data_IF_596630954079
#
_entry.id   IF_596630954079
#
_cell.length_a   1.000
_cell.length_b   1.000
_cell.length_c   1.000
_cell.angle_alpha   90.00
_cell.angle_beta   90.00
_cell.angle_gamma   90.00
#
_symmetry.space_group_name_H-M   'P 1'
#
loop_
_entity.id
_entity.type
_entity.pdbx_description
1 polymer ?
#
# COMPACT_ATOMS: atom_id res chain seq x y z
N UNK A 1 -43.90 37.24 -33.74
CA UNK A 1 -43.38 37.26 -34.97
C UNK A 1 -42.14 36.40 -34.04
N UNK A 2 -41.87 34.90 -34.32
CA UNK A 2 -40.75 34.48 -34.19
C UNK A 2 -39.58 33.92 -34.65
N UNK A 3 -37.98 34.25 -35.01
CA UNK A 3 -37.02 34.33 -35.50
C UNK A 3 -36.66 33.29 -35.17
N UNK A 4 -36.63 32.38 -36.66
CA UNK A 4 -35.88 31.02 -36.66
C UNK A 4 -34.14 31.26 -37.12
N UNK A 5 -33.47 30.55 -36.24
CA UNK A 5 -32.25 29.89 -36.75
C UNK A 5 -31.74 28.81 -36.45
N UNK A 6 -31.10 28.05 -37.78
CA UNK A 6 -30.95 26.60 -37.92
C UNK A 6 -29.41 26.27 -37.99
N UNK A 7 -29.14 25.24 -37.66
CA UNK A 7 -27.93 24.87 -37.86
C UNK A 7 -27.36 23.23 -37.20
N UNK A 8 -26.57 22.04 -37.34
CA UNK A 8 -27.09 20.78 -37.85
C UNK A 8 -25.81 20.16 -36.79
N UNK A 9 -26.51 18.94 -36.56
CA UNK A 9 -25.92 17.68 -36.56
C UNK A 9 -23.98 17.76 -36.54
N UNK A 10 -23.83 17.24 -35.20
CA UNK A 10 -22.76 16.68 -35.09
C UNK A 10 -22.75 15.47 -34.20
N UNK A 11 -23.04 14.29 -34.71
CA UNK A 11 -23.02 13.11 -34.42
C UNK A 11 -21.98 12.60 -33.23
N UNK A 12 -23.09 11.77 -32.51
CA UNK A 12 -22.55 10.67 -31.12
C UNK A 12 -21.54 10.03 -32.25
N UNK A 13 -20.13 9.73 -31.39
CA UNK A 13 -19.63 8.83 -31.16
C UNK A 13 -17.58 8.52 -30.60
N UNK A 14 -18.00 8.71 -29.17
CA UNK A 14 -16.59 7.81 -28.67
C UNK A 14 -16.40 7.85 -27.34
N UNK A 15 -17.03 7.11 -26.90
CA UNK A 15 -16.62 6.47 -25.80
C UNK A 15 -15.02 6.35 -25.07
N UNK A 16 -14.68 7.37 -24.64
CA UNK A 16 -13.35 7.87 -23.84
C UNK A 16 -13.38 7.48 -22.62
N UNK A 17 -12.70 5.76 -22.09
CA UNK A 17 -12.13 5.37 -21.47
C UNK A 17 -11.52 6.22 -20.44
N UNK A 18 -11.68 6.74 -19.56
CA UNK A 18 -10.75 6.86 -18.18
C UNK A 18 -11.36 8.38 -17.40
N UNK A 19 -12.22 7.73 -16.84
CA UNK A 19 -13.08 8.62 -15.32
C UNK A 19 -11.65 8.00 -14.25
N UNK A 20 -10.16 8.84 -14.52
CA UNK A 20 -9.41 8.56 -13.41
C UNK A 20 -9.86 8.47 -11.95
N UNK A 21 -9.96 7.10 -11.52
CA UNK A 21 -10.24 7.21 -10.06
C UNK A 21 -9.68 7.76 -9.19
N UNK A 22 -9.16 8.60 -8.39
CA UNK A 22 -8.20 9.04 -7.98
C UNK A 22 -8.41 8.19 -6.74
N UNK A 23 -6.92 7.47 -6.42
CA UNK A 23 -6.98 6.49 -5.39
C UNK A 23 -6.25 7.81 -4.01
N UNK A 24 -7.12 7.89 -3.85
CA UNK A 24 -6.91 8.81 -2.35
C UNK A 24 -7.08 7.36 -1.69
N UNK A 25 -5.62 7.15 -1.25
CA UNK A 25 -5.51 6.45 -0.04
C UNK A 25 -6.28 6.30 1.23
N UNK A 26 -7.22 6.10 1.26
CA UNK A 26 -8.46 5.50 2.14
C UNK A 26 -7.92 4.38 2.68
N UNK A 27 -7.19 4.95 4.03
CA UNK A 27 -6.78 3.91 4.98
C UNK A 27 -8.62 3.57 5.54
N UNK A 28 -8.43 2.21 4.64
CA UNK A 28 -9.74 1.26 4.63
C UNK A 28 -9.36 0.20 5.69
N UNK A 29 -10.06 0.67 7.06
CA UNK A 29 -10.05 0.05 8.50
C UNK A 29 -10.66 -1.39 7.69
N UNK A 30 -10.22 -2.43 7.05
CA UNK A 30 -10.55 -3.98 7.30
C UNK A 30 -10.30 -4.69 8.57
N UNK A 31 -11.44 -4.78 9.12
CA UNK A 31 -11.37 -5.42 10.50
C UNK A 31 -11.54 -7.09 9.88
N UNK A 32 -10.43 -7.42 9.08
CA UNK A 32 -9.48 -8.57 9.11
C UNK A 32 -9.57 -9.64 10.42
N UNK A 33 -9.58 -10.38 10.84
CA UNK A 33 -9.51 -11.04 11.92
C UNK A 33 -8.05 -11.00 12.66
N UNK A 34 -7.98 -10.30 13.33
CA UNK A 34 -6.34 -10.42 14.19
C UNK A 34 -5.82 -11.08 14.70
N UNK A 35 -5.37 -12.68 14.01
CA UNK A 35 -4.56 -12.55 14.22
C UNK A 35 -3.42 -12.35 15.47
N UNK A 36 -3.28 -12.44 16.57
CA UNK A 36 -2.96 -11.54 17.32
C UNK A 36 -1.60 -11.85 17.77
N UNK A 37 -0.78 -11.09 16.02
CA UNK A 37 0.55 -12.48 16.48
C UNK A 37 1.28 -11.16 17.29
N UNK A 38 2.38 -11.16 18.36
CA UNK A 38 3.26 -10.46 19.48
C UNK A 38 3.58 -9.74 18.10
N UNK A 39 3.72 -8.04 18.15
CA UNK A 39 4.00 -7.31 17.57
C UNK A 39 4.75 -6.61 18.44
N UNK A 40 6.16 -6.46 17.41
CA UNK A 40 7.41 -5.73 18.31
C UNK A 40 7.94 -5.00 17.42
N UNK A 41 8.25 -3.75 17.92
CA UNK A 41 8.97 -2.86 17.34
C UNK A 41 10.11 -3.64 16.89
N UNK A 42 11.02 -3.58 15.60
CA UNK A 42 11.80 -4.08 15.25
C UNK A 42 13.37 -3.17 15.82
N UNK A 43 13.54 -2.10 16.37
CA UNK A 43 14.15 -1.35 16.94
C UNK A 43 14.68 -2.01 18.01
N UNK A 44 13.27 -2.19 18.94
CA UNK A 44 13.53 -2.73 20.30
C UNK A 44 14.21 -4.32 20.02
N UNK A 45 13.78 -5.08 18.87
CA UNK A 45 14.61 -6.49 18.80
C UNK A 45 16.03 -6.10 18.31
N UNK A 46 16.60 -5.00 17.71
CA UNK A 46 17.81 -4.45 17.30
C UNK A 46 18.40 -4.03 18.44
N UNK A 47 17.36 -3.39 19.85
CA UNK A 47 18.14 -2.91 20.70
C UNK A 47 18.49 -1.38 20.51
N UNK A 48 17.91 -0.54 19.78
CA UNK A 48 18.26 0.78 19.32
C UNK A 48 18.95 0.85 17.92
N UNK A 49 19.68 -0.66 17.58
CA UNK A 49 20.34 -0.32 16.51
C UNK A 49 19.58 -1.35 15.38
N UNK A 50 20.41 -1.38 14.25
CA UNK A 50 20.00 -2.21 12.95
C UNK A 50 20.25 -3.91 12.62
N UNK A 51 20.44 -3.94 13.66
CA UNK A 51 20.62 -5.74 13.35
C UNK A 51 20.39 -6.44 14.74
N UNK A 52 19.56 -7.79 14.40
CA UNK A 52 19.44 -8.56 16.33
C UNK A 52 19.61 -9.31 15.39
N UNK A 53 20.04 -10.59 16.45
CA UNK A 53 20.39 -12.12 16.83
C UNK A 53 18.93 -12.55 17.25
N UNK A 54 18.29 -13.21 16.84
CA UNK A 54 17.10 -14.26 16.97
C UNK A 54 17.23 -15.59 16.84
N UNK A 55 17.50 -16.50 18.13
CA UNK A 55 17.68 -17.86 18.30
C UNK A 55 16.37 -18.79 18.14
N UNK A 56 16.75 -19.21 17.24
CA UNK A 56 15.40 -20.40 16.58
C UNK A 56 15.77 -21.70 16.32
N UNK A 57 15.58 -22.63 16.98
CA UNK A 57 15.78 -23.83 17.01
C UNK A 57 17.43 -24.41 17.34
N UNK A 58 18.20 -23.73 18.09
CA UNK A 58 19.61 -23.77 17.87
C UNK A 58 20.49 -22.87 17.20
N UNK A 59 19.74 -22.54 16.00
CA UNK A 59 20.80 -21.46 15.20
C UNK A 59 19.96 -20.28 15.83
N UNK A 60 21.17 -19.36 15.03
CA UNK A 60 21.12 -17.62 14.93
C UNK A 60 20.59 -17.04 14.13
N UNK A 61 19.92 -16.70 13.44
CA UNK A 61 19.62 -15.55 12.79
C UNK A 61 19.79 -14.33 13.00
N UNK A 62 19.96 -13.90 11.80
CA UNK A 62 20.16 -12.33 11.86
C UNK A 62 19.04 -11.71 11.43
N UNK A 63 18.40 -10.85 12.07
CA UNK A 63 17.17 -9.76 11.53
C UNK A 63 17.75 -8.33 11.53
N UNK A 64 17.81 -7.67 10.49
CA UNK A 64 18.17 -6.65 9.62
C UNK A 64 17.26 -5.65 9.55
N UNK A 65 16.95 -4.56 9.48
CA UNK A 65 16.16 -3.44 9.26
C UNK A 65 17.37 -2.86 7.91
N UNK A 66 16.33 -2.92 6.95
CA UNK A 66 17.30 -1.92 5.59
C UNK A 66 16.54 -0.52 5.76
N UNK A 67 17.44 0.45 5.11
CA UNK A 67 16.63 1.96 5.18
C UNK A 67 15.49 1.69 3.74
N UNK A 68 15.06 1.10 3.44
CA UNK A 68 13.73 0.92 3.00
C UNK A 68 12.82 0.35 3.58
N UNK A 69 12.95 0.12 4.79
CA UNK A 69 11.55 -0.29 6.11
C UNK A 69 11.41 -1.79 6.16
N UNK A 70 12.50 -2.24 5.45
CA UNK A 70 11.91 -3.88 5.59
C UNK A 70 13.12 -4.66 6.16
N UNK A 71 12.39 -6.11 6.42
CA UNK A 71 12.80 -6.56 7.55
C UNK A 71 13.69 -7.67 6.72
N UNK A 72 14.63 -7.54 6.86
CA UNK A 72 15.40 -9.25 6.22
C UNK A 72 15.89 -9.99 7.46
N UNK A 73 15.49 -11.50 7.86
CA UNK A 73 15.69 -12.31 8.34
C UNK A 73 16.95 -13.14 7.45
N UNK A 74 18.04 -13.54 7.54
CA UNK A 74 19.56 -14.27 7.15
C UNK A 74 19.30 -15.53 8.02
N UNK A 75 19.60 -16.36 7.78
CA UNK A 75 20.90 -17.48 8.34
C UNK A 75 21.97 -17.59 8.90
#
# INVERSE_FOLDING_TARGET
MPGVVSGPVGQQKRVTLMNQMNFDHATTTSAAATEVFPTYHAEELARGGTQARILLNGQIYSLRITRAGKLILTK
#
